data_IF_404929985327
#
_entry.id   IF_404929985327
#
_cell.length_a   1.000
_cell.length_b   1.000
_cell.length_c   1.000
_cell.angle_alpha   90.00
_cell.angle_beta   90.00
_cell.angle_gamma   90.00
#
_symmetry.space_group_name_H-M   'P 1'
#
loop_
_entity.id
_entity.type
_entity.pdbx_description
1 polymer ?
#
# COMPACT_ATOMS: atom_id res chain seq x y z
N UNK A 1 11.97 22.70 17.45
CA UNK A 1 10.89 22.81 16.92
C UNK A 1 10.69 22.86 15.34
N UNK A 2 10.10 21.33 14.92
CA UNK A 2 9.32 21.48 13.39
C UNK A 2 8.06 21.55 13.36
N UNK A 3 7.41 21.55 12.63
CA UNK A 3 5.78 21.09 12.32
C UNK A 3 5.59 21.26 10.78
N UNK A 4 5.10 19.98 10.66
CA UNK A 4 4.96 19.49 9.55
C UNK A 4 3.91 18.94 8.86
N UNK A 5 3.12 19.28 7.73
CA UNK A 5 1.73 18.60 7.70
C UNK A 5 2.45 17.35 6.65
N UNK A 6 2.08 16.15 7.23
CA UNK A 6 2.71 14.76 6.44
C UNK A 6 1.03 13.89 5.97
N UNK A 7 1.43 13.03 5.39
CA UNK A 7 0.39 12.08 5.09
C UNK A 7 0.76 10.60 5.36
N UNK A 8 0.03 9.92 6.08
CA UNK A 8 0.57 8.18 7.02
C UNK A 8 -0.49 7.79 7.09
N UNK A 9 -0.08 6.33 6.83
CA UNK A 9 -1.17 5.48 6.90
C UNK A 9 -1.25 5.14 8.30
N UNK A 10 -2.44 5.19 8.81
CA UNK A 10 -2.58 4.14 10.51
C UNK A 10 -3.31 3.46 10.10
N UNK A 11 -3.69 2.52 11.38
CA UNK A 11 -4.05 1.32 11.59
C UNK A 11 -5.27 1.47 12.42
N UNK A 12 -6.29 0.63 12.46
CA UNK A 12 -7.72 1.01 13.29
C UNK A 12 -8.15 -0.34 13.43
N UNK A 13 -8.47 -0.46 14.74
CA UNK A 13 -8.64 -1.82 15.36
C UNK A 13 -10.31 -2.06 15.06
N UNK A 14 -10.81 -3.33 15.08
CA UNK A 14 -12.14 -3.58 14.85
C UNK A 14 -12.37 -4.47 15.44
N UNK A 15 -13.97 -5.14 15.65
CA UNK A 15 -14.45 -6.14 15.73
C UNK A 15 -14.48 -7.12 14.57
N UNK A 16 -13.82 -8.67 15.25
CA UNK A 16 -13.53 -9.49 13.92
C UNK A 16 -14.60 -9.84 13.07
N UNK A 17 -14.70 -9.43 11.62
CA UNK A 17 -15.67 -9.60 10.39
C UNK A 17 -16.12 -8.34 10.31
N UNK A 18 -16.21 -7.59 10.87
CA UNK A 18 -16.34 -5.97 10.80
C UNK A 18 -15.52 -5.19 9.70
N UNK A 19 -14.37 -5.65 9.25
CA UNK A 19 -13.81 -5.01 8.60
C UNK A 19 -14.48 -4.03 7.24
N UNK A 20 -15.81 -5.08 6.48
CA UNK A 20 -15.58 -4.28 5.36
C UNK A 20 -16.25 -3.60 5.22
N UNK A 21 -17.41 -3.98 6.80
CA UNK A 21 -18.47 -2.95 6.67
C UNK A 21 -17.86 -1.27 7.78
N UNK A 22 -16.76 -1.34 8.27
CA UNK A 22 -16.38 -0.41 8.87
C UNK A 22 -16.06 0.48 7.92
N UNK A 23 -15.29 -0.30 6.99
CA UNK A 23 -15.03 0.30 5.71
C UNK A 23 -15.56 1.81 4.41
N UNK A 24 -16.87 0.52 4.46
CA UNK A 24 -17.77 1.53 3.84
C UNK A 24 -18.72 2.41 4.42
N UNK A 25 -18.49 2.36 6.01
CA UNK A 25 -19.27 3.35 6.83
C UNK A 25 -19.05 4.15 7.42
N UNK A 26 -17.02 4.12 7.12
CA UNK A 26 -15.86 4.84 7.28
C UNK A 26 -15.93 6.03 5.94
N UNK A 27 -16.29 5.76 4.71
CA UNK A 27 -15.70 6.54 3.07
C UNK A 27 -17.39 6.98 3.06
N UNK A 28 -18.63 6.57 3.53
CA UNK A 28 -20.00 7.31 3.61
C UNK A 28 -19.78 8.41 4.55
N UNK A 29 -19.18 8.22 5.94
CA UNK A 29 -18.86 9.21 6.88
C UNK A 29 -17.77 10.51 6.29
N UNK A 30 -17.01 10.09 6.16
CA UNK A 30 -16.56 10.83 5.87
C UNK A 30 -16.44 11.95 4.33
N UNK A 31 -17.35 11.62 3.56
CA UNK A 31 -18.02 11.66 2.40
C UNK A 31 -18.57 12.72 2.74
N UNK A 32 -20.11 12.26 3.69
CA UNK A 32 -20.83 13.38 4.06
C UNK A 32 -19.96 14.34 5.26
N UNK A 33 -19.18 14.22 5.89
CA UNK A 33 -18.83 15.07 7.38
C UNK A 33 -17.68 15.74 5.64
N UNK A 34 -18.16 15.97 4.76
CA UNK A 34 -16.77 16.48 4.07
C UNK A 34 -15.01 16.48 4.21
N UNK A 35 -15.01 15.48 4.80
CA UNK A 35 -13.43 14.97 5.11
C UNK A 35 -12.69 14.11 4.51
N UNK A 36 -12.83 13.88 2.79
CA UNK A 36 -12.19 13.50 1.33
C UNK A 36 -11.19 13.78 1.90
N UNK A 37 -10.72 14.64 1.83
CA UNK A 37 -9.62 15.38 1.80
C UNK A 37 -8.57 15.19 2.90
N UNK A 38 -8.97 14.92 4.55
CA UNK A 38 -8.12 14.73 5.06
C UNK A 38 -7.79 13.58 5.28
N UNK A 39 -9.08 11.90 4.85
CA UNK A 39 -8.93 10.50 4.59
C UNK A 39 -9.23 10.12 3.40
N UNK A 40 -7.79 10.38 3.00
CA UNK A 40 -7.86 9.80 1.21
C UNK A 40 -8.30 8.34 0.75
N UNK A 41 -7.86 7.42 1.61
CA UNK A 41 -7.95 6.25 1.01
C UNK A 41 -7.96 4.92 2.38
N UNK A 42 -9.02 4.41 2.19
CA UNK A 42 -9.59 3.22 3.40
C UNK A 42 -9.36 1.91 2.88
N UNK A 43 -8.57 1.19 3.50
CA UNK A 43 -8.67 0.26 3.00
C UNK A 43 -8.18 -1.02 4.13
N UNK A 44 -8.92 -2.12 3.56
CA UNK A 44 -8.61 -3.54 4.02
C UNK A 44 -7.72 -4.35 3.71
N UNK A 45 -6.42 -4.83 4.00
CA UNK A 45 -5.51 -5.49 3.30
C UNK A 45 -5.69 -7.04 2.98
N UNK A 46 -6.28 -7.59 2.02
CA UNK A 46 -6.08 -8.88 1.79
C UNK A 46 -5.67 -9.19 0.23
N UNK A 47 -4.90 -10.74 0.89
CA UNK A 47 -4.25 -11.14 -0.46
C UNK A 47 -5.11 -12.32 -0.87
N UNK A 48 -5.02 -11.96 -2.52
CA UNK A 48 -5.49 -12.43 -3.78
C UNK A 48 -4.74 -14.18 -3.94
N UNK A 49 -5.62 -14.78 -3.52
CA UNK A 49 -4.72 -16.23 -4.01
C UNK A 49 -5.48 -17.08 -4.80
N UNK A 50 -4.97 -18.04 -5.92
CA UNK A 50 -5.67 -18.99 -6.56
C UNK A 50 -5.90 -20.33 -6.14
N UNK A 51 -6.94 -21.03 -5.75
CA UNK A 51 -7.01 -22.03 -5.40
C UNK A 51 -8.22 -22.75 -6.16
N UNK A 52 -7.34 -24.15 -6.49
CA UNK A 52 -7.77 -25.10 -7.26
C UNK A 52 -8.67 -26.04 -6.30
N UNK A 53 -10.09 -25.85 -7.03
CA UNK A 53 -11.75 -26.16 -6.12
C UNK A 53 -12.02 -27.10 -7.59
N UNK A 54 -12.13 -28.30 -7.44
CA UNK A 54 -13.07 -29.41 -8.63
C UNK A 54 -12.08 -29.33 -9.76
N UNK A 55 -10.82 -29.22 -9.75
CA UNK A 55 -9.73 -29.21 -11.29
C UNK A 55 -10.19 -27.38 -12.13
N UNK A 56 -10.70 -26.50 -11.24
CA UNK A 56 -10.87 -25.13 -11.45
C UNK A 56 -10.26 -24.23 -10.73
N UNK A 57 -9.76 -23.33 -11.66
CA UNK A 57 -9.23 -22.09 -10.66
C UNK A 57 -9.94 -21.48 -10.00
N UNK A 58 -10.02 -20.84 -8.30
CA UNK A 58 -10.80 -20.22 -7.94
C UNK A 58 -10.20 -18.85 -6.93
N UNK A 59 -10.55 -17.67 -7.74
CA UNK A 59 -9.94 -16.70 -6.04
C UNK A 59 -10.49 -16.72 -5.26
N UNK A 60 -8.90 -16.44 -4.42
CA UNK A 60 -9.82 -16.25 -2.57
C UNK A 60 -9.21 -15.36 -2.19
N UNK A 61 -9.83 -14.57 -1.42
CA UNK A 61 -8.86 -13.90 -0.54
C UNK A 61 -9.17 -13.27 0.92
N UNK A 62 -7.59 -14.24 1.16
CA UNK A 62 -7.19 -13.83 2.77
C UNK A 62 -7.13 -12.53 3.29
N UNK A 63 -7.45 -12.28 4.40
CA UNK A 63 -6.94 -10.83 4.78
C UNK A 63 -5.75 -11.16 5.93
N UNK A 64 -5.15 -10.05 5.50
CA UNK A 64 -3.49 -9.99 6.20
C UNK A 64 -3.50 -9.84 7.50
N UNK A 65 -4.60 -8.82 7.92
CA UNK A 65 -4.48 -8.56 9.30
C UNK A 65 -6.18 -8.46 10.12
N UNK A 66 -6.68 -9.63 10.16
CA UNK A 66 -8.10 -9.83 10.77
C UNK A 66 -7.94 -8.28 11.73
N UNK A 67 -9.30 -8.49 11.80
CA UNK A 67 -9.90 -6.91 12.69
C UNK A 67 -8.96 -5.77 12.56
N UNK A 68 -8.36 -5.37 11.98
CA UNK A 68 -7.76 -4.07 11.15
C UNK A 68 -8.43 -3.55 9.87
N UNK A 69 -8.02 -2.00 9.95
CA UNK A 69 -8.63 -1.59 8.62
C UNK A 69 -7.66 -0.39 8.45
N UNK A 70 -6.55 -0.12 7.31
CA UNK A 70 -5.78 1.12 7.28
C UNK A 70 -6.60 2.26 6.98
N UNK A 71 -5.98 3.07 7.32
CA UNK A 71 -6.57 4.68 6.60
C UNK A 71 -5.32 5.28 6.40
N UNK A 72 -5.17 6.14 5.05
CA UNK A 72 -4.63 7.09 4.78
C UNK A 72 -4.53 8.50 5.13
N UNK A 73 -3.85 9.12 6.09
CA UNK A 73 -4.73 10.26 6.77
C UNK A 73 -3.59 11.73 6.61
N UNK A 74 -4.03 12.59 6.78
CA UNK A 74 -3.19 13.46 7.12
C UNK A 74 -3.07 13.90 8.44
N UNK A 75 -1.91 14.23 8.91
CA UNK A 75 -1.43 14.40 10.49
C UNK A 75 -0.72 15.15 10.19
N UNK A 76 -0.30 16.06 11.47
CA UNK A 76 0.99 17.12 11.91
C UNK A 76 2.10 16.50 12.15
N UNK A 77 3.10 16.47 12.05
CA UNK A 77 4.09 15.62 12.65
C UNK A 77 4.64 16.92 12.81
N UNK A 78 5.20 16.87 14.40
CA UNK A 78 5.92 17.75 15.43
C UNK A 78 6.96 17.08 15.80
N UNK A 79 8.29 17.82 15.77
CA UNK A 79 9.34 17.01 16.44
C UNK A 79 10.29 18.46 17.36
N UNK A 80 10.71 17.87 18.64
CA UNK A 80 10.98 18.65 19.47
C UNK A 80 11.88 17.86 20.75
N UNK A 81 12.15 18.24 21.44
CA UNK A 81 13.61 17.44 22.72
C UNK A 81 12.95 16.18 22.43
N UNK A 82 11.98 15.97 23.36
CA UNK A 82 11.08 14.73 23.80
C UNK A 82 10.95 13.59 22.41
N UNK A 83 10.75 14.27 20.90
CA UNK A 83 10.80 13.10 20.29
C UNK A 83 9.88 13.42 18.95
N UNK A 84 9.65 12.67 18.14
CA UNK A 84 8.63 12.89 17.13
C UNK A 84 6.78 12.54 17.79
N UNK A 85 6.01 13.26 17.10
CA UNK A 85 4.64 12.83 17.57
C UNK A 85 4.12 13.24 16.12
N UNK A 86 2.88 12.22 15.89
CA UNK A 86 2.23 13.05 14.81
C UNK A 86 0.66 13.20 15.71
N UNK A 87 -0.09 14.49 15.17
CA UNK A 87 -1.53 14.72 15.93
C UNK A 87 -2.31 14.49 14.41
N UNK A 88 -3.74 14.04 14.64
CA UNK A 88 -4.75 13.98 13.47
C UNK A 88 -5.61 14.68 13.66
N UNK A 89 -6.47 15.39 12.86
CA UNK A 89 -7.73 16.39 12.56
C UNK A 89 -8.81 15.41 14.03
N UNK A 90 -8.55 16.04 15.35
CA UNK A 90 -9.57 15.74 16.55
C UNK A 90 -10.94 15.22 15.97
N UNK A 91 -11.48 15.96 15.25
CA UNK A 91 -12.97 15.92 14.32
C UNK A 91 -12.71 13.94 13.60
N UNK A 92 -12.24 14.42 13.01
CA UNK A 92 -11.78 13.10 12.01
C UNK A 92 -11.36 11.60 13.03
N UNK A 93 -10.55 11.97 14.18
CA UNK A 93 -10.35 11.24 14.80
C UNK A 93 -11.61 10.81 15.84
N UNK A 94 -12.40 11.81 16.17
CA UNK A 94 -13.74 11.25 16.83
C UNK A 94 -14.43 10.23 16.21
N UNK A 95 -14.81 11.32 15.02
CA UNK A 95 -15.96 10.20 13.94
C UNK A 95 -15.39 9.17 13.81
N UNK A 96 -14.37 8.66 13.71
CA UNK A 96 -13.60 7.31 13.32
C UNK A 96 -13.75 6.33 14.60
N UNK A 97 -13.45 6.96 15.82
CA UNK A 97 -13.63 5.87 16.85
C UNK A 97 -15.32 5.73 16.97
N UNK A 98 -15.97 6.71 16.85
CA UNK A 98 -17.45 6.44 17.06
C UNK A 98 -18.10 5.88 15.87
N UNK A 99 -17.48 5.08 14.90
CA UNK A 99 -17.87 4.46 13.87
C UNK A 99 -18.25 2.67 14.60
N UNK A 100 -19.64 2.59 14.05
CA UNK A 100 -19.75 1.12 14.35
C UNK A 100 -18.90 0.13 14.14
N UNK A 101 -18.63 -1.02 15.04
CA UNK A 101 -17.52 -1.60 14.44
C UNK A 101 -16.18 -1.36 14.70
N UNK A 102 -16.02 -0.23 15.13
CA UNK A 102 -14.63 0.28 15.52
C UNK A 102 -14.26 0.08 17.18
N UNK A 103 -12.60 -0.28 17.48
CA UNK A 103 -12.28 -0.29 18.70
C UNK A 103 -11.55 0.80 18.95
N UNK A 104 -11.12 1.15 18.13
CA UNK A 104 -9.85 2.43 18.18
C UNK A 104 -8.79 2.26 17.48
N UNK A 105 -8.20 3.23 17.42
CA UNK A 105 -6.61 3.69 16.87
C UNK A 105 -5.56 2.83 17.26
N UNK A 106 -4.47 2.31 16.52
CA UNK A 106 -3.63 1.60 17.23
C UNK A 106 -2.62 2.75 17.39
N UNK A 107 -1.97 2.73 19.08
CA UNK A 107 -1.61 3.75 19.13
C UNK A 107 -1.56 3.93 20.75
N UNK A 108 -1.03 4.94 21.37
CA UNK A 108 -1.20 5.17 22.97
C UNK A 108 -1.80 6.30 22.63
N UNK A 109 -3.42 6.22 24.06
CA UNK A 109 -4.12 7.75 24.33
C UNK A 109 -4.75 8.02 23.40
N UNK A 110 -5.04 9.32 22.72
CA UNK A 110 -5.45 10.47 21.55
C UNK A 110 -4.64 10.38 20.56
N UNK A 111 -3.44 9.49 20.83
CA UNK A 111 -1.75 10.17 19.38
C UNK A 111 -2.36 8.37 18.33
N UNK A 112 -2.33 8.44 17.99
CA UNK A 112 -2.34 7.62 17.13
C UNK A 112 -1.12 7.22 16.35
N UNK A 113 -0.53 6.18 16.25
CA UNK A 113 0.90 5.78 15.39
C UNK A 113 1.15 5.57 14.14
N UNK A 114 1.37 6.68 13.18
CA UNK A 114 1.62 5.72 12.00
C UNK A 114 2.16 4.51 11.73
N UNK A 115 2.09 3.86 10.58
CA UNK A 115 2.41 2.83 10.11
C UNK A 115 4.13 2.75 9.76
N UNK A 116 4.88 2.45 9.99
CA UNK A 116 6.29 2.63 9.10
C UNK A 116 6.14 2.44 7.76
N UNK A 117 6.66 3.03 6.82
CA UNK A 117 6.89 3.72 5.43
C UNK A 117 7.23 1.62 4.62
N UNK A 118 7.72 0.99 5.21
CA UNK A 118 8.13 -0.39 4.57
C UNK A 118 6.99 -1.14 4.92
N UNK A 119 6.79 -1.01 6.27
CA UNK A 119 5.36 -1.94 6.11
C UNK A 119 4.08 -1.47 5.48
N UNK A 120 3.75 -0.50 4.97
CA UNK A 120 2.88 -0.44 4.18
C UNK A 120 3.50 -0.54 2.57
N UNK A 121 4.91 -0.58 1.87
CA UNK A 121 5.24 -0.91 0.97
C UNK A 121 4.94 -2.47 0.84
N UNK A 122 5.47 -3.10 1.75
CA UNK A 122 5.28 -4.80 1.94
C UNK A 122 3.83 -4.93 1.65
N UNK A 123 3.10 -4.42 2.79
CA UNK A 123 1.24 -5.06 2.17
C UNK A 123 0.84 -4.50 1.19
N UNK A 124 1.29 -3.44 0.35
CA UNK A 124 0.75 -3.06 -1.12
C UNK A 124 1.54 -3.91 -2.37
N UNK A 125 2.76 -4.34 -2.09
CA UNK A 125 3.79 -5.12 -2.47
C UNK A 125 2.44 -6.76 -2.86
N UNK A 126 2.31 -7.38 -1.45
CA UNK A 126 1.06 -8.11 -1.06
C UNK A 126 -0.03 -8.34 -1.67
N UNK A 127 -0.81 -7.56 -1.97
CA UNK A 127 -2.16 -7.42 -2.20
C UNK A 127 -1.98 -7.06 -3.76
N UNK A 128 -0.88 -6.57 -4.70
CA UNK A 128 -1.20 -6.14 -5.42
C UNK A 128 -1.15 -4.93 -6.40
N UNK A 129 -1.51 -4.16 -5.29
CA UNK A 129 -1.73 -2.33 -5.24
C UNK A 129 -0.78 -1.78 -5.61
N UNK A 130 -0.49 -1.83 -7.17
CA UNK A 130 0.66 -0.67 -7.71
C UNK A 130 0.16 0.82 -6.94
N UNK A 131 0.50 1.23 -6.13
CA UNK A 131 0.97 2.10 -5.37
C UNK A 131 0.88 3.35 -6.93
N UNK A 132 0.46 4.39 -7.14
CA UNK A 132 0.84 5.30 -8.46
C UNK A 132 2.12 5.70 -8.32
N UNK A 133 3.05 4.49 -9.05
CA UNK A 133 4.29 5.33 -8.56
C UNK A 133 4.62 5.91 -9.90
N UNK A 134 5.96 6.28 -10.32
CA UNK A 134 6.96 6.54 -11.22
C UNK A 134 6.18 5.22 -12.42
N UNK A 135 5.86 5.47 -12.91
CA UNK A 135 5.54 5.02 -14.33
C UNK A 135 7.44 4.53 -14.80
N UNK A 136 7.72 3.41 -14.21
CA UNK A 136 9.22 3.02 -14.51
C UNK A 136 9.48 3.30 -16.27
N UNK A 137 9.79 4.33 -16.50
CA UNK A 137 9.85 5.04 -18.07
C UNK A 137 11.18 3.63 -18.14
N UNK A 138 10.70 2.66 -18.89
CA UNK A 138 11.93 1.89 -19.46
C UNK A 138 12.07 2.58 -21.24
N UNK A 139 12.97 3.09 -21.10
CA UNK A 139 14.14 3.93 -22.01
C UNK A 139 13.98 3.05 -23.86
N UNK A 140 14.22 1.31 -23.34
CA UNK A 140 14.00 0.78 -24.30
C UNK A 140 13.09 0.46 -24.93
N UNK A 141 13.33 0.15 -26.57
CA UNK A 141 12.01 -0.09 -27.59
C UNK A 141 12.43 -2.12 -27.71
N UNK A 142 11.46 -2.51 -28.48
CA UNK A 142 11.71 -4.15 -28.89
C UNK A 142 12.46 -4.28 -29.65
N UNK A 143 14.09 -4.76 -29.62
CA UNK A 143 14.85 -5.01 -31.24
C UNK A 143 16.05 -4.62 -30.04
N UNK A 144 16.24 -3.15 -29.33
CA UNK A 144 17.16 -2.48 -28.82
C UNK A 144 18.47 -3.24 -27.98
N UNK A 145 19.45 -3.30 -28.24
CA UNK A 145 20.98 -4.14 -27.33
C UNK A 145 20.65 -3.78 -26.13
N UNK A 146 20.70 -4.56 -25.03
CA UNK A 146 21.02 -3.49 -23.91
C UNK A 146 22.15 -4.57 -23.30
N UNK A 147 22.78 -3.98 -22.14
CA UNK A 147 23.66 -4.79 -21.35
C UNK A 147 23.12 -5.36 -19.99
N UNK A 148 23.72 -6.36 -19.18
CA UNK A 148 22.95 -6.80 -18.39
C UNK A 148 23.97 -6.57 -16.96
N UNK A 149 23.82 -5.89 -15.88
CA UNK A 149 24.38 -5.30 -15.32
C UNK A 149 24.32 -6.54 -13.36
N UNK A 150 23.61 -6.83 -13.34
CA UNK A 150 23.47 -8.24 -11.92
C UNK A 150 22.81 -9.69 -12.69
N UNK A 151 22.95 -10.44 -12.31
CA UNK A 151 22.73 -12.05 -12.03
C UNK A 151 24.04 -12.60 -12.82
N UNK A 152 23.21 -14.07 -13.44
CA UNK A 152 23.74 -15.27 -14.20
C UNK A 152 24.51 -14.37 -14.83
N UNK A 153 23.70 -13.54 -15.71
CA UNK A 153 24.01 -13.27 -17.49
C UNK A 153 25.02 -11.48 -17.02
N UNK A 154 25.89 -11.27 -15.56
CA UNK A 154 26.11 -10.23 -15.71
C UNK A 154 27.37 -9.34 -17.01
N UNK A 155 27.10 -8.59 -17.17
CA UNK A 155 28.75 -8.08 -18.52
C UNK A 155 27.95 -8.65 -20.10
N UNK A 156 26.89 -9.40 -19.98
CA UNK A 156 26.57 -9.91 -20.91
C UNK A 156 25.57 -8.89 -21.87
N UNK A 157 25.75 -8.92 -23.21
CA UNK A 157 24.49 -8.08 -24.38
C UNK A 157 23.76 -8.92 -24.68
N UNK A 158 22.45 -8.21 -24.49
CA UNK A 158 21.09 -9.34 -25.37
C UNK A 158 20.31 -7.94 -26.13
N UNK A 159 19.75 -8.68 -27.09
CA UNK A 159 18.29 -7.72 -27.71
C UNK A 159 16.84 -7.91 -26.73
N UNK A 160 16.21 -7.06 -26.69
CA UNK A 160 15.33 -6.60 -26.10
C UNK A 160 14.39 -7.28 -26.88
N UNK A 161 13.62 -8.45 -26.42
CA UNK A 161 12.20 -9.03 -27.55
C UNK A 161 10.86 -8.81 -26.70
N UNK A 162 10.74 -8.33 -25.67
CA UNK A 162 9.33 -7.65 -25.17
C UNK A 162 9.59 -7.09 -24.02
N UNK A 163 8.65 -5.98 -23.84
CA UNK A 163 8.43 -5.04 -22.70
C UNK A 163 7.27 -4.87 -21.95
N UNK A 164 7.35 -5.23 -20.70
CA UNK A 164 6.06 -5.34 -19.94
C UNK A 164 6.40 -4.12 -19.07
N UNK A 165 5.36 -3.00 -19.60
CA UNK A 165 5.97 -1.63 -19.21
C UNK A 165 4.69 -1.80 -17.65
N UNK A 166 3.99 -2.73 -17.65
CA UNK A 166 2.82 -2.93 -16.30
C UNK A 166 3.91 -3.48 -15.00
N UNK A 167 4.69 -4.36 -15.15
CA UNK A 167 5.75 -4.46 -14.16
C UNK A 167 7.24 -4.29 -13.83
N UNK A 168 7.50 -2.87 -15.08
CA UNK A 168 8.52 -2.69 -15.19
C UNK A 168 9.69 -4.09 -15.54
N UNK A 169 9.40 -4.78 -16.25
CA UNK A 169 10.49 -6.05 -16.80
C UNK A 169 10.68 -6.19 -18.27
N UNK A 170 11.75 -6.25 -18.83
CA UNK A 170 12.04 -6.29 -19.79
C UNK A 170 12.34 -7.88 -19.93
N UNK A 171 12.30 -8.40 -21.51
CA UNK A 171 12.94 -9.95 -21.33
C UNK A 171 13.69 -9.53 -22.73
N UNK A 172 14.96 -10.26 -22.55
CA UNK A 172 16.21 -10.28 -23.18
C UNK A 172 16.88 -11.53 -24.01
N UNK A 173 17.11 -11.29 -24.66
CA UNK A 173 17.60 -13.02 -25.52
C UNK A 173 19.08 -12.73 -25.61
N UNK A 174 19.78 -13.14 -24.95
CA UNK A 174 20.99 -13.43 -24.66
C UNK A 174 21.46 -14.54 -25.56
N UNK A 175 22.57 -14.60 -25.90
CA UNK A 175 23.84 -14.83 -26.84
C UNK A 175 24.32 -15.89 -25.76
N UNK A 176 24.54 -17.21 -25.79
CA UNK A 176 25.02 -18.22 -25.14
C UNK A 176 25.77 -19.29 -26.19
N UNK A 177 27.04 -19.23 -25.70
CA UNK A 177 27.96 -19.77 -27.04
C UNK A 177 27.60 -19.63 -28.55
N UNK A 178 27.09 -18.26 -28.85
CA UNK A 178 27.24 -18.19 -30.11
C UNK A 178 25.27 -18.38 -30.88
N UNK A 179 24.75 -19.17 -29.90
CA UNK A 179 23.16 -19.39 -29.80
C UNK A 179 22.67 -18.55 -29.69
#
# INVERSE_FOLDING_TARGET
MSVENVRKWFMIHTYSGYEKKVKTDLEQKMETLGFKEVVTNILVPEEELTEIVRGKPKKIYRKLFPAYVMLEMEATREENEQGISYKVDPRVWYEVRNTNGVTGFVGVGSDPIPMEEEEVKNIFNIIGVKTPKETIKIDFTEGDYVKILKGSFKDQEGQVAEIDHEHGRVKVMVDIFGR
#
